data_IF_473215098773
#
_entry.id   IF_473215098773
#
_cell.length_a   1.000
_cell.length_b   1.000
_cell.length_c   1.000
_cell.angle_alpha   90.00
_cell.angle_beta   90.00
_cell.angle_gamma   90.00
#
_symmetry.space_group_name_H-M   'P 1'
#
loop_
_entity.id
_entity.type
_entity.pdbx_description
1 polymer ?
#
# COMPACT_ATOMS: atom_id res chain seq x y z
N UNK A 1 13.71 -17.54 3.35
CA UNK A 1 13.73 -16.54 2.41
C UNK A 1 13.91 -15.45 2.80
N UNK A 2 15.33 -14.87 2.38
CA UNK A 2 16.04 -13.92 3.04
C UNK A 2 17.15 -12.89 2.49
N UNK A 3 17.50 -13.90 1.51
CA UNK A 3 18.41 -12.67 0.41
C UNK A 3 18.60 -13.12 -0.73
N UNK A 4 18.02 -14.09 -1.37
CA UNK A 4 17.65 -14.38 -2.52
C UNK A 4 16.62 -13.85 -3.39
N UNK A 5 16.04 -13.16 -2.66
CA UNK A 5 14.96 -12.06 -2.67
C UNK A 5 15.67 -10.91 -2.73
N UNK A 6 16.77 -10.17 -2.76
CA UNK A 6 17.80 -8.87 -2.96
C UNK A 6 18.29 -8.73 -4.45
N UNK A 7 17.52 -7.78 -4.87
CA UNK A 7 17.73 -7.97 -6.62
C UNK A 7 18.96 -6.23 -6.42
N UNK A 8 18.83 -6.01 -5.43
CA UNK A 8 19.84 -4.73 -5.69
C UNK A 8 20.44 -4.51 -4.38
N UNK A 9 21.59 -3.70 -4.16
CA UNK A 9 22.13 -3.33 -2.84
C UNK A 9 23.27 -2.85 -2.62
N UNK A 10 23.77 -1.73 -2.90
CA UNK A 10 24.82 -0.80 -2.87
C UNK A 10 24.82 -0.01 -1.45
N UNK A 11 24.87 -0.69 -0.36
CA UNK A 11 24.82 0.12 0.88
C UNK A 11 24.38 0.92 1.53
N UNK A 12 23.00 2.16 0.54
CA UNK A 12 22.71 3.01 0.86
C UNK A 12 21.23 2.36 0.73
N UNK A 13 21.09 2.05 -0.61
CA UNK A 13 19.97 1.54 -0.81
C UNK A 13 19.48 -0.10 -1.05
N UNK A 14 19.01 -0.89 -0.65
CA UNK A 14 18.48 -2.17 -0.94
C UNK A 14 17.11 -2.48 -1.54
N UNK A 15 16.85 -3.08 -2.59
CA UNK A 15 15.91 -3.38 -2.59
C UNK A 15 15.36 -5.16 -2.99
N UNK A 16 14.26 -5.57 -1.82
CA UNK A 16 14.01 -6.42 -2.13
C UNK A 16 13.03 -7.55 -2.46
N UNK A 17 12.23 -8.27 -3.23
CA UNK A 17 11.52 -8.88 -3.89
C UNK A 17 10.47 -9.38 -3.01
N UNK A 18 9.19 -8.95 -2.70
CA UNK A 18 8.15 -9.67 -1.76
C UNK A 18 7.21 -10.32 -2.56
N UNK A 19 6.90 -10.44 -3.75
CA UNK A 19 6.14 -11.45 -4.62
C UNK A 19 6.34 -11.01 -5.84
N UNK A 20 5.89 -11.53 -7.23
CA UNK A 20 5.29 -12.30 -6.86
C UNK A 20 5.79 -13.88 -6.48
N UNK A 21 4.97 -14.74 -5.61
CA UNK A 21 6.21 -16.43 -5.03
C UNK A 21 5.45 -16.85 -6.07
N UNK A 22 6.99 -17.67 -6.54
CA UNK A 22 6.76 -19.18 -7.61
C UNK A 22 6.53 -20.49 -6.55
N UNK A 23 5.37 -21.04 -6.85
CA UNK A 23 5.24 -22.51 -6.27
C UNK A 23 6.04 -23.24 -7.13
N UNK A 24 6.73 -24.52 -6.54
CA UNK A 24 7.07 -25.74 -7.13
C UNK A 24 6.00 -26.43 -7.18
N UNK A 25 5.53 -27.04 -8.33
CA UNK A 25 4.85 -27.89 -8.90
C UNK A 25 5.29 -29.10 -9.83
N UNK A 26 4.33 -29.90 -9.71
CA UNK A 26 4.67 -31.16 -10.75
C UNK A 26 3.57 -31.10 -12.30
N UNK A 27 4.11 -30.90 -12.95
CA UNK A 27 4.09 -30.69 -14.57
C UNK A 27 4.55 -31.76 -15.52
N UNK A 28 3.43 -32.87 -15.68
CA UNK A 28 4.06 -33.72 -16.42
C UNK A 28 4.75 -35.01 -16.34
N UNK A 29 5.17 -34.72 -14.95
CA UNK A 29 6.15 -36.04 -14.18
C UNK A 29 7.94 -34.97 -13.78
N UNK A 30 7.53 -33.56 -14.31
CA UNK A 30 8.59 -32.57 -14.19
C UNK A 30 8.66 -31.79 -12.92
N UNK A 31 9.14 -31.63 -12.37
CA UNK A 31 9.37 -30.40 -11.27
C UNK A 31 9.65 -29.05 -11.82
N UNK A 32 8.46 -27.93 -11.63
CA UNK A 32 8.90 -27.14 -12.30
C UNK A 32 8.43 -25.80 -11.16
N UNK A 33 8.93 -24.47 -11.56
CA UNK A 33 8.02 -23.34 -11.16
C UNK A 33 6.99 -22.67 -11.71
N UNK A 34 6.04 -22.62 -11.14
CA UNK A 34 4.66 -22.10 -11.40
C UNK A 34 4.39 -21.55 -10.86
N UNK A 35 3.59 -19.90 -11.48
CA UNK A 35 2.61 -18.77 -10.62
C UNK A 35 1.29 -19.11 -10.39
N UNK A 36 0.17 -19.33 -9.14
CA UNK A 36 -1.15 -19.60 -8.82
C UNK A 36 -1.67 -18.67 -9.67
N UNK A 37 -2.85 -19.75 -9.94
CA UNK A 37 -4.17 -18.93 -10.33
C UNK A 37 -4.87 -19.00 -9.44
N UNK A 38 -5.59 -17.60 -9.09
CA UNK A 38 -5.84 -17.05 -8.07
C UNK A 38 -7.53 -17.15 -7.71
N UNK A 39 -7.89 -16.84 -9.06
CA UNK A 39 -9.73 -16.53 -9.47
C UNK A 39 -10.01 -17.44 -10.24
N UNK A 40 -11.49 -18.15 -10.26
CA UNK A 40 -12.17 -19.09 -10.88
C UNK A 40 -12.17 -18.73 -12.45
N UNK A 41 -11.60 -18.34 -12.76
CA UNK A 41 -11.10 -17.63 -14.67
C UNK A 41 -10.80 -15.81 -14.82
N UNK A 42 -10.95 -15.13 -14.10
CA UNK A 42 -11.01 -13.93 -13.89
C UNK A 42 -9.13 -13.92 -13.89
N UNK A 43 -8.84 -13.48 -15.09
CA UNK A 43 -7.45 -13.27 -15.97
C UNK A 43 -7.03 -11.71 -14.92
N UNK A 44 -7.69 -11.05 -15.02
CA UNK A 44 -7.92 -9.72 -13.99
C UNK A 44 -7.07 -9.25 -12.64
N UNK A 45 -7.77 -10.45 -12.10
CA UNK A 45 -7.57 -10.63 -10.60
C UNK A 45 -6.25 -11.67 -10.06
N UNK A 46 -6.07 -12.61 -10.92
CA UNK A 46 -4.87 -13.63 -11.19
C UNK A 46 -3.64 -12.25 -11.93
N UNK A 47 -3.71 -11.22 -13.07
CA UNK A 47 -2.41 -10.27 -13.54
C UNK A 47 -1.91 -10.10 -11.83
N UNK A 48 -2.95 -8.98 -11.51
CA UNK A 48 -3.11 -8.20 -10.46
C UNK A 48 -2.52 -8.72 -8.92
N UNK A 49 -2.83 -9.82 -8.93
CA UNK A 49 -2.72 -10.78 -7.62
C UNK A 49 -0.69 -10.91 -7.87
N UNK A 50 -0.55 -10.94 -9.23
CA UNK A 50 1.28 -11.13 -9.16
C UNK A 50 1.68 -9.86 -9.70
N UNK A 51 1.44 -8.60 -9.52
CA UNK A 51 1.90 -8.03 -8.77
C UNK A 51 3.34 -8.12 -8.15
N UNK A 52 4.49 -7.45 -8.77
CA UNK A 52 5.79 -7.28 -8.29
C UNK A 52 5.56 -6.31 -6.79
N UNK A 53 6.36 -6.92 -5.69
CA UNK A 53 5.72 -6.34 -4.64
C UNK A 53 7.27 -5.82 -3.96
N UNK A 54 7.80 -4.65 -3.78
CA UNK A 54 8.94 -4.05 -3.87
C UNK A 54 9.34 -3.81 -2.31
N UNK A 55 9.99 -4.04 -0.91
CA UNK A 55 10.59 -3.39 -0.26
C UNK A 55 11.54 -2.71 -0.32
N UNK A 56 12.11 -1.39 -0.75
CA UNK A 56 13.16 -0.48 -0.34
C UNK A 56 13.18 -0.06 1.28
N UNK A 57 14.74 -0.74 1.24
CA UNK A 57 15.38 0.02 2.28
C UNK A 57 16.40 1.28 2.38
N UNK A 58 16.13 2.24 3.01
CA UNK A 58 17.18 3.37 2.53
C UNK A 58 17.62 3.95 4.37
N UNK A 59 18.83 3.04 4.25
CA UNK A 59 19.23 3.65 5.80
C UNK A 59 18.37 2.84 6.88
N UNK A 60 17.76 3.38 7.64
CA UNK A 60 16.70 3.03 8.75
C UNK A 60 15.03 2.79 8.04
N UNK A 61 14.79 3.23 7.27
CA UNK A 61 13.22 3.75 6.27
C UNK A 61 13.50 2.39 5.87
N UNK A 62 11.93 1.81 6.22
CA UNK A 62 11.39 0.77 4.81
C UNK A 62 10.19 1.11 3.68
N UNK A 63 10.15 1.11 3.10
CA UNK A 63 9.24 1.86 1.83
C UNK A 63 8.88 0.28 1.26
N UNK A 64 7.65 0.33 1.44
CA UNK A 64 6.71 -0.82 0.40
C UNK A 64 6.36 -0.19 -0.77
N UNK A 65 6.40 -0.99 -1.77
CA UNK A 65 5.74 -0.58 -3.02
C UNK A 65 4.58 -2.04 -3.34
N UNK A 66 3.16 -1.79 -3.19
CA UNK A 66 2.66 -2.77 -2.82
C UNK A 66 2.14 -3.56 -4.08
N UNK A 67 1.63 -2.91 -5.69
CA UNK A 67 1.61 -2.95 -6.64
C UNK A 67 -0.06 -2.84 -6.69
N UNK A 68 -0.58 -3.68 -7.63
CA UNK A 68 -2.47 -3.74 -7.22
C UNK A 68 -2.63 -5.19 -6.66
N UNK A 69 -2.68 -5.74 -5.95
CA UNK A 69 -2.28 -6.74 -4.87
C UNK A 69 -4.09 -7.02 -4.83
N UNK A 70 -4.75 -8.07 -4.46
CA UNK A 70 -6.33 -8.53 -4.32
C UNK A 70 -6.05 -9.52 -2.89
N UNK A 71 -7.34 -9.30 -2.17
CA UNK A 71 -7.42 -10.42 -1.13
C UNK A 71 -7.19 -11.79 -1.11
N UNK A 72 -6.90 -12.18 -2.45
CA UNK A 72 -6.65 -13.95 -2.56
C UNK A 72 -4.80 -13.82 -2.79
N UNK A 73 -4.43 -13.11 -3.40
CA UNK A 73 -3.19 -13.34 -3.48
C UNK A 73 -2.25 -12.90 -1.95
N UNK A 74 -2.78 -11.43 -1.75
CA UNK A 74 -2.34 -11.19 -0.10
C UNK A 74 -2.43 -12.53 1.00
N UNK A 75 -3.55 -13.27 0.72
CA UNK A 75 -4.24 -14.31 2.14
C UNK A 75 -2.92 -15.41 1.58
N UNK A 76 -2.36 -15.50 0.20
CA UNK A 76 -1.86 -16.33 -0.17
C UNK A 76 -0.29 -15.95 -0.09
N UNK A 77 0.22 -14.68 -0.47
CA UNK A 77 1.69 -14.35 0.33
C UNK A 77 1.95 -14.47 1.50
N UNK A 78 0.71 -13.64 2.38
CA UNK A 78 0.53 -14.06 4.60
C UNK A 78 0.84 -15.72 4.44
N UNK A 79 0.32 -16.50 3.59
CA UNK A 79 0.55 -18.05 4.53
C UNK A 79 1.74 -18.88 4.02
N UNK A 80 2.70 -18.08 2.72
CA UNK A 80 3.80 -18.78 2.09
C UNK A 80 4.81 -17.77 3.40
N UNK A 81 4.55 -16.52 3.41
CA UNK A 81 5.54 -16.11 4.58
C UNK A 81 5.30 -16.65 5.98
N UNK A 82 3.89 -17.16 6.66
CA UNK A 82 3.66 -17.49 7.44
C UNK A 82 3.96 -18.71 8.11
N UNK A 83 4.15 -19.56 7.26
CA UNK A 83 4.07 -21.01 7.40
C UNK A 83 2.57 -21.53 7.37
N UNK A 84 1.55 -20.92 7.59
CA UNK A 84 0.20 -21.34 7.81
C UNK A 84 -0.65 -21.00 6.63
N UNK A 85 -1.86 -22.22 6.47
CA UNK A 85 -2.81 -21.37 5.53
C UNK A 85 -3.82 -20.46 6.36
N UNK A 86 -3.66 -19.13 5.96
CA UNK A 86 -4.38 -17.87 6.32
C UNK A 86 -5.90 -18.09 6.16
N UNK A 87 -6.28 -18.80 4.75
CA UNK A 87 -7.50 -18.70 3.96
C UNK A 87 -8.36 -20.06 4.56
N UNK A 88 -7.25 -21.06 5.08
CA UNK A 88 -8.00 -22.08 5.92
C UNK A 88 -8.22 -21.37 7.44
N UNK A 89 -7.32 -21.13 7.89
CA UNK A 89 -7.66 -20.34 8.91
C UNK A 89 -8.44 -19.39 9.10
N UNK A 90 -9.04 -18.43 8.60
CA UNK A 90 -10.13 -17.75 8.42
C UNK A 90 -11.40 -18.52 8.33
N UNK A 91 -11.65 -19.68 7.51
CA UNK A 91 -12.77 -20.53 7.15
C UNK A 91 -13.01 -21.19 8.28
N UNK A 92 -12.09 -21.62 8.93
CA UNK A 92 -12.49 -22.23 10.28
C UNK A 92 -12.64 -21.41 11.53
N UNK A 93 -12.05 -19.96 11.55
CA UNK A 93 -12.56 -18.71 12.66
C UNK A 93 -13.87 -18.93 12.18
N UNK A 94 -14.84 -18.24 10.92
CA UNK A 94 -16.02 -18.35 10.66
C UNK A 94 -16.76 -19.51 11.10
N UNK A 95 -16.52 -20.62 11.15
CA UNK A 95 -17.12 -21.89 11.26
C UNK A 95 -17.05 -22.28 12.95
N UNK A 96 -16.41 -20.93 13.83
CA UNK A 96 -16.18 -21.65 15.54
C UNK A 96 -17.24 -21.57 15.69
N UNK A 97 -18.08 -22.05 16.60
CA UNK A 97 -19.12 -22.17 17.72
C UNK A 97 -18.69 -21.89 18.60
N UNK A 98 -17.68 -21.40 19.44
CA UNK A 98 -17.21 -21.26 20.80
C UNK A 98 -16.74 -20.53 20.86
N UNK A 99 -16.68 -19.35 21.58
CA UNK A 99 -15.50 -17.97 21.86
C UNK A 99 -14.37 -18.28 21.97
N UNK A 100 -14.21 -19.78 23.15
CA UNK A 100 -13.05 -20.49 23.22
C UNK A 100 -11.90 -20.98 21.58
N UNK A 101 -12.75 -21.24 20.81
CA UNK A 101 -12.83 -21.82 19.56
C UNK A 101 -11.43 -20.43 18.63
N UNK A 102 -12.95 -19.71 18.80
CA UNK A 102 -12.36 -18.15 17.93
C UNK A 102 -11.31 -17.62 18.93
N UNK A 103 -11.07 -17.59 19.67
CA UNK A 103 -9.84 -16.77 20.06
C UNK A 103 -8.79 -17.55 20.44
N UNK A 104 -8.60 -19.00 19.98
CA UNK A 104 -7.38 -19.53 19.71
C UNK A 104 -7.10 -19.49 18.04
N UNK A 105 -8.12 -19.26 16.98
CA UNK A 105 -7.96 -18.83 15.93
C UNK A 105 -7.41 -17.43 15.83
N UNK A 106 -8.26 -16.80 16.73
CA UNK A 106 -7.64 -15.27 16.14
C UNK A 106 -6.32 -15.43 16.50
N UNK A 107 -5.56 -15.45 18.02
CA UNK A 107 -4.21 -16.11 18.19
C UNK A 107 -3.17 -16.58 17.14
N UNK A 108 -3.81 -17.80 16.54
CA UNK A 108 -3.00 -18.01 15.50
C UNK A 108 -3.18 -17.35 14.35
N UNK A 109 -3.79 -16.08 13.88
CA UNK A 109 -4.13 -15.53 12.93
C UNK A 109 -2.92 -14.33 13.39
N UNK A 110 -3.20 -13.99 14.66
CA UNK A 110 -2.01 -12.47 15.08
C UNK A 110 -0.62 -13.66 15.16
N UNK A 111 -0.59 -14.47 15.30
CA UNK A 111 0.81 -15.26 15.59
C UNK A 111 1.47 -14.75 13.83
N UNK A 112 0.84 -15.59 12.59
CA UNK A 112 0.97 -15.82 11.22
C UNK A 112 1.57 -13.94 11.20
N UNK A 113 0.53 -12.67 11.43
CA UNK A 113 0.29 -11.55 11.52
C UNK A 113 1.94 -11.34 11.88
N UNK A 114 2.15 -11.85 13.36
CA UNK A 114 3.45 -11.36 13.23
C UNK A 114 4.97 -11.18 12.91
N UNK A 115 4.83 -13.01 12.18
CA UNK A 115 5.81 -13.60 11.80
C UNK A 115 5.58 -13.27 10.14
N UNK A 116 4.61 -12.54 9.56
CA UNK A 116 4.63 -11.79 8.19
C UNK A 116 5.52 -10.36 8.51
N UNK A 117 4.95 -9.69 9.48
CA UNK A 117 5.35 -8.24 9.61
C UNK A 117 6.59 -8.45 10.06
N UNK A 118 7.70 -9.39 10.13
CA UNK A 118 9.06 -9.84 10.29
C UNK A 118 9.80 -9.02 8.86
N UNK A 119 9.68 -9.90 7.24
CA UNK A 119 9.68 -9.61 6.25
C UNK A 119 9.15 -8.61 6.03
N UNK A 120 7.65 -8.46 5.58
CA UNK A 120 6.76 -7.00 5.04
C UNK A 120 6.36 -6.07 6.19
N UNK A 121 7.16 -5.88 7.06
CA UNK A 121 6.95 -4.93 7.62
C UNK A 121 7.25 -2.98 7.51
N UNK A 122 6.39 -2.33 7.22
CA UNK A 122 7.44 -0.91 6.42
C UNK A 122 7.00 -0.08 7.42
N UNK A 123 7.64 0.96 6.83
CA UNK A 123 7.13 2.74 7.91
C UNK A 123 6.20 2.86 6.50
N UNK A 124 6.68 3.46 5.29
CA UNK A 124 5.98 3.68 4.41
C UNK A 124 4.93 3.05 3.69
N UNK A 125 3.96 2.88 3.49
CA UNK A 125 3.20 2.28 2.09
C UNK A 125 2.74 2.69 1.22
N UNK A 126 3.36 1.98 -0.07
CA UNK A 126 1.63 2.50 -1.04
C UNK A 126 0.96 1.81 -1.03
N UNK A 127 -0.17 2.66 -0.76
CA UNK A 127 -1.72 1.41 -1.35
C UNK A 127 -1.40 0.36 -1.91
N UNK A 128 -2.12 -0.51 -2.05
CA UNK A 128 -2.34 -1.83 -2.77
C UNK A 128 -3.77 -0.86 -4.12
N UNK A 129 -3.50 -1.25 -5.17
CA UNK A 129 -4.52 -1.21 -6.64
C UNK A 129 -5.56 0.01 -6.09
N UNK A 130 -4.43 1.09 -6.10
CA UNK A 130 -5.26 2.47 -6.06
C UNK A 130 -6.23 2.54 -4.81
N UNK A 131 -6.35 1.75 -3.65
CA UNK A 131 -6.89 2.13 -2.49
C UNK A 131 -8.21 1.66 -3.09
N UNK A 132 -8.19 0.21 -3.73
CA UNK A 132 -9.38 -0.68 -3.53
C UNK A 132 -9.72 -1.34 -1.96
N UNK A 133 -10.84 -1.60 -1.72
CA UNK A 133 -11.33 -2.19 -0.85
C UNK A 133 -11.16 -4.35 -0.89
N UNK A 134 -10.84 -4.23 -2.13
CA UNK A 134 -10.05 -5.54 -2.12
C UNK A 134 -8.77 -5.92 -1.68
N UNK A 135 -8.90 -5.97 -0.50
CA UNK A 135 -6.88 -6.55 0.42
C UNK A 135 -7.75 -6.74 1.77
N UNK A 136 -7.01 -7.42 2.47
CA UNK A 136 -7.30 -7.83 3.97
C UNK A 136 -6.50 -6.90 4.66
N UNK A 137 -7.49 -7.37 5.76
CA UNK A 137 -7.21 -6.36 7.27
C UNK A 137 -5.88 -6.90 7.82
N UNK A 138 -5.31 -8.21 7.71
CA UNK A 138 -4.00 -9.33 7.95
C UNK A 138 -2.91 -8.84 7.01
N UNK A 139 -3.46 -8.38 5.90
CA UNK A 139 -1.78 -7.82 5.08
C UNK A 139 -1.50 -6.07 5.60
N UNK A 140 -2.46 -5.45 5.88
CA UNK A 140 -2.87 -4.22 6.69
C UNK A 140 -2.40 -4.24 7.75
N UNK A 141 -2.26 -4.96 8.83
CA UNK A 141 -1.63 -4.87 9.96
C UNK A 141 0.07 -5.83 9.68
N UNK A 142 0.29 -6.38 9.01
CA UNK A 142 1.78 -7.13 8.44
C UNK A 142 2.13 -5.85 7.76
N UNK A 143 1.77 -5.27 7.42
CA UNK A 143 2.70 -3.76 7.06
C UNK A 143 2.49 -2.92 7.67
N UNK A 144 1.61 -2.28 8.53
CA UNK A 144 1.75 -1.39 9.58
C UNK A 144 2.51 -0.59 9.70
N UNK A 145 2.49 0.19 8.56
CA UNK A 145 2.85 1.57 8.04
C UNK A 145 2.30 2.40 9.16
N UNK A 146 3.53 3.77 9.17
CA UNK A 146 3.00 5.01 9.86
C UNK A 146 2.55 6.42 8.85
N UNK A 147 2.79 6.13 7.71
CA UNK A 147 2.25 6.80 6.72
C UNK A 147 1.74 5.78 5.35
N UNK A 148 0.67 5.91 4.98
CA UNK A 148 0.40 5.41 3.52
C UNK A 148 0.00 6.52 2.37
N UNK A 149 0.33 6.00 1.28
CA UNK A 149 0.87 6.90 -0.15
C UNK A 149 -0.58 6.16 -0.51
N UNK A 150 -1.63 6.49 -1.37
CA UNK A 150 -2.52 6.46 -2.11
C UNK A 150 -2.05 7.34 -3.50
N UNK A 151 -1.91 6.07 -4.45
CA UNK A 151 -1.86 7.15 -5.91
C UNK A 151 -3.34 6.54 -6.26
N UNK A 152 -4.21 7.79 -6.31
CA UNK A 152 -5.60 7.25 -6.87
C UNK A 152 -5.93 8.65 -7.96
N UNK A 153 -6.81 8.91 -8.87
CA UNK A 153 -7.12 9.89 -9.36
C UNK A 153 -6.69 9.44 -11.11
N UNK A 154 -7.40 8.93 -11.78
CA UNK A 154 -7.57 8.47 -13.00
C UNK A 154 -9.46 8.15 -13.08
N UNK A 155 -9.63 8.59 -14.45
CA UNK A 155 -11.06 8.02 -15.15
C UNK A 155 -11.52 6.49 -14.67
N UNK A 156 -11.25 6.07 -13.37
CA UNK A 156 -11.77 4.47 -13.42
C UNK A 156 -12.76 4.55 -13.00
N UNK A 157 -13.25 3.66 -13.24
CA UNK A 157 -14.86 3.45 -12.79
C UNK A 157 -15.44 2.31 -11.20
N UNK A 158 -14.48 2.22 -10.44
CA UNK A 158 -14.42 2.03 -8.78
C UNK A 158 -14.49 3.07 -8.16
N UNK A 159 -13.80 4.39 -8.49
CA UNK A 159 -13.71 5.16 -7.35
C UNK A 159 -12.82 5.27 -6.43
N UNK A 160 -12.03 4.84 -6.20
CA UNK A 160 -10.39 4.77 -5.64
C UNK A 160 -10.41 6.03 -5.20
N UNK A 161 -9.77 6.31 -3.91
CA UNK A 161 -9.78 5.36 -2.67
C UNK A 161 -11.19 4.86 -2.61
N UNK A 162 -11.58 3.86 -1.75
CA UNK A 162 -13.18 3.67 -1.26
C UNK A 162 -13.01 4.17 0.14
N UNK A 163 -14.01 4.77 0.44
CA UNK A 163 -13.87 5.25 1.94
C UNK A 163 -13.83 3.84 3.30
N UNK A 164 -13.79 2.47 2.68
CA UNK A 164 -13.74 1.57 3.94
C UNK A 164 -12.24 1.77 4.19
N UNK A 165 -11.51 1.00 2.63
CA UNK A 165 -10.10 1.13 2.95
C UNK A 165 -9.54 2.25 3.23
N UNK A 166 -10.01 3.78 3.27
CA UNK A 166 -9.28 4.89 4.14
C UNK A 166 -9.35 4.41 5.84
N UNK A 167 -10.88 3.57 5.99
CA UNK A 167 -11.36 3.70 7.54
C UNK A 167 -10.15 2.28 8.04
N UNK A 168 -10.09 1.51 7.29
CA UNK A 168 -9.19 0.07 7.08
C UNK A 168 -7.18 0.55 7.62
N UNK A 169 -6.79 1.60 6.66
CA UNK A 169 -5.68 1.87 6.57
C UNK A 169 -5.62 2.77 7.65
N UNK A 170 -6.66 3.28 8.20
CA UNK A 170 -6.45 4.76 9.67
C UNK A 170 -6.31 3.42 10.95
N UNK A 171 -7.26 2.46 10.76
CA UNK A 171 -6.99 1.71 12.12
C UNK A 171 -6.20 0.85 12.05
N UNK A 172 -5.23 0.35 11.00
CA UNK A 172 -4.47 -0.76 11.05
C UNK A 172 -2.91 -0.24 10.58
N UNK A 173 -2.53 0.78 10.65
CA UNK A 173 -1.26 1.29 11.20
C UNK A 173 -0.99 2.00 12.43
N UNK A 174 -0.06 2.18 12.15
CA UNK A 174 0.74 2.56 13.88
C UNK A 174 0.57 4.04 13.96
N UNK A 175 1.24 3.84 15.33
CA UNK A 175 1.05 5.38 15.75
C UNK A 175 -0.25 6.28 15.68
N UNK A 176 0.04 7.19 17.02
CA UNK A 176 -1.43 7.56 17.47
C UNK A 176 -2.30 8.64 16.41
N UNK A 177 -1.41 9.20 15.43
CA UNK A 177 -1.81 9.71 14.31
C UNK A 177 -1.28 9.23 13.07
N UNK A 178 -1.73 8.29 12.51
CA UNK A 178 -1.45 7.43 11.18
C UNK A 178 -1.75 8.09 10.16
N UNK A 179 -0.75 8.75 9.12
CA UNK A 179 -0.40 9.45 7.65
C UNK A 179 -1.15 8.63 6.56
N UNK A 180 -2.37 9.47 6.06
CA UNK A 180 -2.71 9.02 4.87
C UNK A 180 -2.75 9.79 3.63
N UNK A 181 -1.91 10.07 2.80
CA UNK A 181 -1.86 11.02 1.64
C UNK A 181 -2.40 10.19 0.16
N UNK A 182 -3.64 10.88 0.16
CA UNK A 182 -3.97 10.69 -1.54
C UNK A 182 -3.91 11.78 -2.73
N UNK A 183 -3.41 11.32 -3.45
CA UNK A 183 -3.15 11.93 -4.79
C UNK A 183 -4.51 12.42 -5.20
N UNK A 184 -5.50 12.09 -5.29
CA UNK A 184 -6.89 12.54 -4.95
C UNK A 184 -7.75 11.57 -4.23
N UNK A 185 -8.47 12.61 -3.81
CA UNK A 185 -8.89 11.86 -2.43
C UNK A 185 -11.05 12.02 -2.88
N UNK A 186 -11.51 11.32 -3.62
CA UNK A 186 -12.26 11.03 -4.62
C UNK A 186 -12.54 12.18 -5.49
N UNK A 187 -12.88 11.84 -6.71
CA UNK A 187 -12.97 13.10 -7.74
C UNK A 187 -14.55 12.60 -8.52
N UNK A 188 -15.07 13.43 -9.13
CA UNK A 188 -15.99 13.34 -9.49
C UNK A 188 -16.34 14.16 -11.13
N UNK A 189 -15.30 14.73 -10.92
CA UNK A 189 -15.39 15.66 -12.48
C UNK A 189 -14.46 15.31 -13.67
N UNK A 190 -14.43 15.86 -14.68
CA UNK A 190 -13.71 15.22 -15.94
C UNK A 190 -12.13 16.08 -16.01
N UNK A 191 -11.33 15.56 -16.33
CA UNK A 191 -9.93 15.61 -16.23
C UNK A 191 -9.53 17.23 -17.13
N UNK A 192 -10.68 17.51 -18.09
CA UNK A 192 -10.37 18.77 -19.04
C UNK A 192 -12.01 19.29 -18.69
N UNK A 193 -12.13 20.49 -18.69
CA UNK A 193 -13.52 21.27 -18.91
C UNK A 193 -12.88 22.25 -20.20
N UNK A 194 -14.65 21.33 -21.34
CA UNK A 194 -14.04 22.45 -22.16
C UNK A 194 -15.59 23.62 -22.27
N UNK A 195 -14.63 25.03 -22.80
CA UNK A 195 -15.33 26.18 -22.45
C UNK A 195 -16.76 26.67 -23.17
N UNK A 196 -16.82 25.85 -23.83
CA UNK A 196 -18.13 26.27 -24.50
C UNK A 196 -19.35 26.50 -23.57
N UNK A 197 -19.31 27.12 -22.70
CA UNK A 197 -20.60 27.44 -22.24
C UNK A 197 -20.11 29.07 -21.50
N UNK A 198 -18.74 29.43 -22.04
CA UNK A 198 -18.68 31.05 -22.05
C UNK A 198 -18.38 32.06 -23.19
N UNK A 199 -18.78 31.65 -24.44
CA UNK A 199 -19.02 32.26 -25.41
C UNK A 199 -17.61 32.97 -25.68
N UNK A 200 -16.60 32.30 -24.94
CA UNK A 200 -15.78 33.12 -25.48
C UNK A 200 -14.46 32.25 -26.92
N UNK A 201 -14.26 33.45 -28.01
CA UNK A 201 -13.76 33.29 -29.05
C UNK A 201 -12.34 32.77 -29.45
N UNK A 202 -11.57 32.09 -28.52
CA UNK A 202 -10.05 31.56 -28.64
C UNK A 202 -10.32 29.96 -29.05
N UNK A 203 -9.48 29.69 -30.06
CA UNK A 203 -9.43 28.22 -30.30
C UNK A 203 -9.35 27.40 -28.90
N UNK A 204 -9.95 26.69 -29.02
CA UNK A 204 -10.56 25.98 -27.18
C UNK A 204 -9.34 25.34 -27.02
N UNK A 205 -8.86 25.88 -26.19
CA UNK A 205 -7.54 25.72 -25.15
C UNK A 205 -8.06 24.50 -24.17
N UNK A 206 -7.43 23.70 -24.06
CA UNK A 206 -7.96 22.87 -22.95
C UNK A 206 -7.27 22.88 -21.63
N UNK A 207 -7.93 23.31 -20.84
CA UNK A 207 -7.16 23.97 -19.38
C UNK A 207 -7.38 22.88 -18.70
N UNK A 208 -6.13 22.19 -18.96
CA UNK A 208 -5.64 21.13 -18.20
C UNK A 208 -5.73 21.15 -15.89
N UNK A 209 -7.12 20.91 -15.74
CA UNK A 209 -7.53 21.61 -14.11
C UNK A 209 -6.45 20.20 -13.11
N UNK A 210 -5.58 19.17 -13.51
CA UNK A 210 -5.31 17.86 -12.48
C UNK A 210 -3.86 17.93 -12.19
N UNK A 211 -3.07 18.09 -13.25
CA UNK A 211 -1.41 17.25 -12.98
C UNK A 211 -0.64 18.02 -11.97
N UNK A 212 -1.36 19.05 -11.05
CA UNK A 212 -0.24 19.76 -10.22
C UNK A 212 -0.54 19.68 -8.35
N UNK A 213 -2.18 19.33 -8.88
CA UNK A 213 -2.69 19.61 -6.99
C UNK A 213 -2.58 18.94 -5.95
N UNK A 214 -2.39 17.20 -6.77
CA UNK A 214 -2.27 15.70 -6.31
C UNK A 214 -0.79 15.27 -5.56
N UNK A 215 0.06 16.39 -6.17
CA UNK A 215 1.65 15.58 -6.21
C UNK A 215 1.98 15.41 -4.97
N UNK A 216 2.39 13.85 -4.60
CA UNK A 216 3.09 13.88 -3.20
C UNK A 216 4.32 13.40 -3.90
N UNK A 217 5.77 14.24 -2.36
CA UNK A 217 6.88 13.68 -3.18
C UNK A 217 7.49 13.15 -1.37
N UNK A 218 8.25 11.90 -1.54
CA UNK A 218 8.81 11.42 -0.47
C UNK A 218 10.24 11.58 -0.96
N UNK A 219 10.83 12.02 0.06
CA UNK A 219 12.26 12.37 0.12
C UNK A 219 12.89 11.77 1.58
N UNK A 220 13.98 11.21 1.34
CA UNK A 220 14.67 10.41 2.57
C UNK A 220 15.80 10.46 2.53
N UNK A 221 16.80 10.51 3.33
CA UNK A 221 18.25 9.93 3.93
C UNK A 221 18.36 8.97 4.60
N UNK A 222 17.44 8.12 4.85
CA UNK A 222 17.27 6.69 5.86
C UNK A 222 17.35 6.89 7.33
N UNK A 223 17.15 8.64 7.31
CA UNK A 223 16.81 8.77 8.86
C UNK A 223 15.81 9.70 9.16
N UNK A 224 15.71 11.14 8.44
CA UNK A 224 14.74 11.75 8.55
C UNK A 224 14.54 11.60 6.88
N UNK A 225 12.85 11.48 7.19
CA UNK A 225 12.31 11.24 5.79
C UNK A 225 11.13 12.93 6.04
N UNK A 226 10.70 13.31 4.36
CA UNK A 226 9.72 14.63 4.41
C UNK A 226 9.23 13.71 3.20
N UNK A 227 7.68 13.92 4.17
CA UNK A 227 6.22 13.60 2.73
C UNK A 227 5.85 15.01 2.48
N UNK A 228 5.59 15.16 1.69
CA UNK A 228 5.04 16.89 0.86
C UNK A 228 3.93 16.56 -0.07
N UNK A 229 2.92 17.23 0.40
CA UNK A 229 1.37 17.29 -0.49
C UNK A 229 1.51 18.80 -1.04
N UNK A 230 1.74 18.98 -2.28
CA UNK A 230 1.40 20.58 -3.00
C UNK A 230 -0.39 20.64 -2.27
N UNK A 231 0.05 22.07 -2.23
CA UNK A 231 -1.34 22.94 -1.63
C UNK A 231 -2.68 23.20 -3.09
N UNK A 232 -3.46 22.85 -2.75
CA UNK A 232 -4.29 23.33 -4.04
C UNK A 232 -4.01 24.89 -4.31
N UNK A 233 -4.01 25.61 -3.29
CA UNK A 233 -3.82 27.09 -3.40
C UNK A 233 -2.82 27.53 -2.25
N UNK A 234 -2.00 28.56 -2.97
CA UNK A 234 -0.89 28.65 -2.02
C UNK A 234 -1.64 29.41 -0.51
N UNK A 235 -1.02 29.24 0.78
CA UNK A 235 -1.39 30.35 1.73
C UNK A 235 -0.39 30.74 2.23
N UNK A 236 -1.00 31.63 3.45
CA UNK A 236 0.09 32.52 3.95
C UNK A 236 0.72 32.14 5.07
N UNK A 237 1.99 31.83 5.54
CA UNK A 237 1.53 31.56 7.72
C UNK A 237 2.73 32.16 7.98
N UNK A 238 2.44 32.64 9.12
CA UNK A 238 3.38 33.80 9.38
C UNK A 238 4.18 34.87 8.03
N UNK A 239 3.14 35.38 7.19
CA UNK A 239 3.70 36.23 6.05
C UNK A 239 4.75 35.40 4.98
N UNK A 240 4.83 34.61 5.27
CA UNK A 240 5.56 33.53 4.26
C UNK A 240 4.95 32.89 3.17
N UNK A 241 4.50 32.69 1.77
CA UNK A 241 3.62 31.96 1.01
C UNK A 241 3.93 30.55 1.51
N UNK A 242 3.03 29.59 1.41
CA UNK A 242 3.50 28.11 1.55
C UNK A 242 2.94 27.67 0.77
N UNK A 243 3.21 26.53 -0.60
CA UNK A 243 3.02 26.00 -1.45
C UNK A 243 2.83 24.44 -1.28
N UNK A 244 3.15 23.82 -0.07
CA UNK A 244 3.22 22.51 0.11
C UNK A 244 2.69 22.64 1.79
N UNK A 245 2.43 21.35 1.87
CA UNK A 245 1.83 20.49 2.87
C UNK A 245 3.12 19.87 3.63
N UNK A 246 3.72 19.61 4.70
CA UNK A 246 5.26 18.82 4.79
C UNK A 246 4.65 18.44 5.97
N UNK A 247 4.96 16.95 6.00
CA UNK A 247 5.03 16.15 6.95
C UNK A 247 6.23 15.66 7.20
N UNK A 248 6.88 15.30 8.51
CA UNK A 248 8.07 14.94 8.88
C UNK A 248 8.05 13.60 9.42
N UNK A 249 9.29 12.74 9.02
CA UNK A 249 9.04 11.30 9.66
C UNK A 249 10.41 11.42 10.23
N UNK A 250 10.95 11.01 11.11
CA UNK A 250 12.23 10.51 12.03
C UNK A 250 12.45 9.00 12.84
N UNK A 251 13.53 8.93 12.60
CA UNK A 251 14.29 7.87 13.44
C UNK A 251 14.13 7.98 14.83
N UNK A 252 13.31 7.38 15.73
CA UNK A 252 13.22 7.46 17.27
C UNK A 252 13.86 6.41 18.21
N UNK A 253 15.22 6.61 18.42
CA UNK A 253 16.05 5.25 19.09
C UNK A 253 15.35 4.75 20.56
N UNK A 254 14.72 5.46 20.89
CA UNK A 254 13.95 4.42 22.36
C UNK A 254 13.02 3.97 21.89
N UNK A 255 12.02 4.19 21.21
CA UNK A 255 10.79 3.27 20.00
C UNK A 255 11.92 2.34 19.27
N UNK A 256 12.76 2.17 18.29
CA UNK A 256 13.26 1.49 17.82
C UNK A 256 12.80 1.28 16.38
N UNK A 257 11.74 2.91 16.18
CA UNK A 257 11.07 2.60 14.60
C UNK A 257 10.50 4.19 14.38
N UNK A 258 10.57 4.34 13.16
CA UNK A 258 10.35 5.40 12.16
C UNK A 258 8.98 6.09 12.95
N UNK A 259 9.00 7.44 13.81
CA UNK A 259 7.33 7.97 13.72
C UNK A 259 7.55 9.53 13.31
N UNK A 260 6.24 9.77 13.46
CA UNK A 260 5.59 11.09 13.23
C UNK A 260 5.96 12.56 14.04
N UNK A 261 6.40 13.39 13.19
CA UNK A 261 7.00 14.32 14.17
C UNK A 261 6.01 15.37 13.61
N UNK A 262 5.29 15.96 14.45
CA UNK A 262 4.17 16.89 14.14
C UNK A 262 4.77 18.37 14.75
#
# INVERSE_FOLDING_TARGET
MGEENIIYDDGQLKLEVIAPIAEKVQINGMEQYALRWFADGDVGKTKNGHSVVIMAHIGKLKILLGGDLNSHSADFIMSQYGGEDLGQLKIQLTKAKTDNEKNVLQQKIDQLIGTCRKTMGCDVAKSCHHGSHDITNELLKAFNPIATVISSGDEESFCHPRPETLGAIGKYSRGDRPLIFSTELSRSSPEYFTLKMLKIKTPAEKQRLVSTYGMIALRSDGLNTIIVQKLEKETSRFGKLVKWQIDKLIWNDKRGEIISKS
#
